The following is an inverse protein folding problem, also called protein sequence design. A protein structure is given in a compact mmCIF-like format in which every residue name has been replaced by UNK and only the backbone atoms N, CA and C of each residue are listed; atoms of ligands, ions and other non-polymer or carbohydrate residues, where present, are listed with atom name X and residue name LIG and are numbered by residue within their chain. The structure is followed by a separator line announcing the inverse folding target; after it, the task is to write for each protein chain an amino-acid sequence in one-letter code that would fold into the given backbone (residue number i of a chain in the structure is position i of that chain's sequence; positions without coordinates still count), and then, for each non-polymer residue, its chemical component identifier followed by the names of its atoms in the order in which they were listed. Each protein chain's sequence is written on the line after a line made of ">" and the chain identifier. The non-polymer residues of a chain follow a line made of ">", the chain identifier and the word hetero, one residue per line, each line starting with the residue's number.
data_IF_276882874225
#
_entry.id   IF_276882874225
#
_cell.length_a   1.000
_cell.length_b   1.000
_cell.length_c   1.000
_cell.angle_alpha   90.00
_cell.angle_beta   90.00
_cell.angle_gamma   90.00
#
_symmetry.space_group_name_H-M   'P 1'
#
loop_
_entity.id
_entity.type
_entity.pdbx_description
1 polymer ?
#
# COMPACT_ATOMS: atom_id res chain seq x y z
N UNK A 1 -35.02 22.01 -9.93
CA UNK A 1 -34.70 22.64 -8.98
C UNK A 1 -33.78 21.61 -8.49
N UNK A 2 -32.47 22.16 -8.93
CA UNK A 2 -31.20 21.42 -9.03
C UNK A 2 -30.75 21.38 -7.32
N UNK A 3 -30.09 20.48 -7.14
CA UNK A 3 -29.88 19.91 -5.87
C UNK A 3 -28.21 19.44 -6.34
N UNK A 4 -27.15 20.38 -5.75
CA UNK A 4 -25.85 20.23 -5.78
C UNK A 4 -26.07 19.23 -5.24
N UNK A 5 -24.99 18.05 -5.16
CA UNK A 5 -24.32 17.39 -4.54
C UNK A 5 -23.20 17.81 -4.28
N UNK A 6 -22.84 18.08 -2.61
CA UNK A 6 -21.48 18.25 -2.19
C UNK A 6 -20.68 16.91 -2.09
N UNK A 7 -19.81 17.09 -2.45
CA UNK A 7 -18.71 15.81 -2.34
C UNK A 7 -18.34 15.92 -0.56
N UNK A 8 -18.71 14.42 0.13
CA UNK A 8 -18.29 15.02 1.72
C UNK A 8 -17.02 14.05 1.38
N UNK A 9 -16.21 15.44 1.58
CA UNK A 9 -14.47 15.04 2.19
C UNK A 9 -14.78 14.42 3.90
N UNK A 10 -14.19 12.93 4.37
CA UNK A 10 -14.13 13.07 5.76
C UNK A 10 -13.16 11.48 5.05
N UNK A 11 -12.08 11.39 5.23
CA UNK A 11 -11.03 10.29 5.73
C UNK A 11 -9.91 11.04 6.29
N UNK A 12 -9.94 10.78 7.76
CA UNK A 12 -9.07 11.15 8.51
C UNK A 12 -7.59 10.92 8.85
N UNK A 13 -7.18 11.60 7.59
CA UNK A 13 -5.53 12.06 7.71
C UNK A 13 -5.57 12.50 8.73
N UNK A 14 -4.69 12.28 9.75
CA UNK A 14 -3.60 13.24 11.09
C UNK A 14 -3.19 14.07 10.57
N UNK A 15 -4.01 15.24 10.43
CA UNK A 15 -3.83 16.26 10.29
C UNK A 15 -2.73 17.14 10.71
N UNK A 16 -1.39 16.10 11.56
CA UNK A 16 -0.39 16.89 11.57
C UNK A 16 0.67 16.86 10.56
N UNK A 17 0.36 15.85 10.11
CA UNK A 17 1.21 16.20 8.45
C UNK A 17 1.08 17.17 7.62
N UNK A 18 2.44 18.32 7.34
CA UNK A 18 2.35 19.73 6.83
C UNK A 18 2.14 18.67 5.54
N UNK A 19 0.85 19.23 4.47
CA UNK A 19 0.87 18.63 3.35
C UNK A 19 1.79 19.67 2.33
N UNK A 20 2.43 19.42 1.80
CA UNK A 20 3.24 20.29 1.17
C UNK A 20 3.07 20.42 -0.65
N UNK A 21 2.24 19.16 -1.02
CA UNK A 21 1.72 19.03 -2.62
C UNK A 21 0.93 18.01 -2.17
N UNK A 22 -0.45 18.73 -3.31
CA UNK A 22 -1.79 18.00 -3.16
C UNK A 22 -2.22 18.22 -4.78
N UNK A 23 -2.30 16.97 -5.93
CA UNK A 23 -3.16 17.30 -6.78
C UNK A 23 -3.90 16.44 -7.18
N UNK A 24 -4.82 16.27 -8.39
CA UNK A 24 -5.64 15.52 -8.64
C UNK A 24 -5.39 13.46 -8.52
N UNK A 25 -3.64 13.59 -8.60
CA UNK A 25 -3.12 12.16 -9.37
C UNK A 25 -2.01 12.11 -7.90
N UNK A 26 -1.54 12.69 -7.45
CA UNK A 26 -0.52 12.81 -6.15
C UNK A 26 -0.73 13.54 -4.95
N UNK A 27 -0.17 13.15 -4.18
CA UNK A 27 0.34 13.76 -3.27
C UNK A 27 1.44 13.20 -2.06
N UNK A 28 1.92 14.89 -1.59
CA UNK A 28 3.47 14.73 -0.56
C UNK A 28 2.97 15.27 0.64
N UNK A 29 3.53 14.44 1.73
CA UNK A 29 3.30 14.74 2.98
C UNK A 29 4.75 15.02 3.28
N UNK A 30 5.13 15.77 3.92
CA UNK A 30 6.29 15.84 4.70
C UNK A 30 6.22 16.68 6.51
N UNK A 31 6.53 15.92 7.15
CA UNK A 31 6.53 15.87 8.52
C UNK A 31 8.07 16.24 8.84
N UNK A 32 8.28 16.44 10.17
CA UNK A 32 9.83 16.47 10.66
C UNK A 32 10.84 15.39 10.80
N UNK A 33 10.15 14.48 9.91
CA UNK A 33 10.74 13.00 10.09
C UNK A 33 10.89 11.99 9.21
N UNK A 34 9.61 12.30 8.21
CA UNK A 34 9.19 11.38 7.22
C UNK A 34 8.42 12.11 6.01
N UNK A 35 8.57 11.60 5.31
CA UNK A 35 8.24 12.07 3.56
C UNK A 35 7.47 10.96 3.08
N UNK A 36 6.23 11.03 2.81
CA UNK A 36 5.02 10.18 2.36
C UNK A 36 5.15 10.90 0.74
N UNK A 37 4.81 9.58 -0.04
CA UNK A 37 4.26 10.03 -1.75
C UNK A 37 2.70 9.08 -1.21
N UNK A 38 1.91 9.66 -2.28
CA UNK A 38 0.79 8.52 -2.04
C UNK A 38 -0.02 9.05 -3.64
N UNK A 39 -0.18 7.87 -4.27
CA UNK A 39 -1.52 8.39 -5.38
C UNK A 39 -3.10 8.39 -4.73
N UNK A 40 -3.72 9.62 -5.18
CA UNK A 40 -4.71 10.48 -4.57
C UNK A 40 -5.92 9.94 -5.00
N UNK A 41 -6.09 9.41 -6.36
CA UNK A 41 -6.95 8.76 -6.91
C UNK A 41 -7.03 7.17 -7.60
N UNK A 42 -6.63 7.17 -8.73
CA UNK A 42 -5.94 5.92 -9.57
C UNK A 42 -4.65 5.50 -9.61
N UNK A 43 -4.32 4.59 -9.31
CA UNK A 43 -2.78 4.35 -9.60
C UNK A 43 -2.14 4.62 -11.01
N UNK A 44 -1.31 5.41 -11.07
CA UNK A 44 -0.26 6.35 -12.19
C UNK A 44 0.37 5.17 -13.00
N UNK A 45 0.44 4.06 -12.71
CA UNK A 45 1.98 3.15 -12.83
C UNK A 45 2.71 3.83 -12.57
N UNK A 46 3.67 2.85 -11.87
CA UNK A 46 5.17 2.51 -11.59
C UNK A 46 5.84 4.05 -12.58
N UNK A 47 6.12 3.76 -13.67
CA UNK A 47 6.78 4.66 -14.46
C UNK A 47 6.40 5.69 -14.19
N UNK A 48 5.43 6.51 -14.38
CA UNK A 48 5.20 7.91 -13.75
C UNK A 48 4.86 7.93 -12.80
N UNK A 49 4.79 7.39 -11.94
CA UNK A 49 4.59 7.83 -10.25
C UNK A 49 6.25 8.29 -9.71
N UNK A 50 7.01 7.20 -10.24
CA UNK A 50 8.85 7.39 -9.59
C UNK A 50 9.37 8.31 -10.68
N UNK A 51 8.93 8.54 -11.59
CA UNK A 51 9.30 9.99 -12.02
C UNK A 51 8.58 11.32 -11.17
N UNK A 52 7.80 11.16 -11.13
CA UNK A 52 6.83 12.22 -9.94
C UNK A 52 8.06 12.17 -8.93
N UNK A 53 7.99 10.87 -7.53
CA UNK A 53 9.04 10.52 -6.79
C UNK A 53 10.48 11.64 -6.74
N UNK A 54 11.28 10.98 -7.87
CA UNK A 54 12.26 11.52 -8.50
C UNK A 54 12.65 13.07 -8.30
N UNK A 55 11.12 13.78 -9.39
CA UNK A 55 11.27 14.93 -9.68
C UNK A 55 11.39 15.61 -8.24
N UNK A 56 10.14 15.25 -7.24
CA UNK A 56 10.10 16.24 -5.95
C UNK A 56 11.27 16.19 -4.97
N UNK A 57 12.05 14.37 -4.95
CA UNK A 57 13.00 14.31 -4.01
C UNK A 57 14.36 15.03 -4.16
N UNK A 58 14.28 15.42 -5.64
CA UNK A 58 15.22 16.52 -6.53
C UNK A 58 14.82 17.83 -6.53
N UNK A 59 13.45 18.20 -6.39
CA UNK A 59 13.29 19.80 -5.81
C UNK A 59 13.51 20.39 -4.73
N UNK A 60 13.77 19.39 -3.53
CA UNK A 60 13.88 19.69 -2.23
C UNK A 60 15.44 20.94 -1.80
N UNK A 61 15.64 21.69 -1.22
CA UNK A 61 17.01 22.45 -1.13
C UNK A 61 17.73 21.25 -0.25
N UNK A 62 19.20 21.35 -0.84
CA UNK A 62 20.23 20.62 0.11
C UNK A 62 20.24 21.27 1.70
N UNK A 63 19.61 22.90 1.69
CA UNK A 63 19.72 23.14 3.26
C UNK A 63 18.72 22.98 4.40
N UNK A 64 17.66 21.68 3.30
CA UNK A 64 16.53 21.46 3.55
C UNK A 64 16.48 19.97 4.76
N UNK A 65 17.58 19.27 4.32
CA UNK A 65 17.68 17.53 4.19
C UNK A 65 18.90 17.38 4.49
N UNK A 66 19.78 17.72 5.74
CA UNK A 66 21.17 16.91 6.25
C UNK A 66 21.29 15.94 6.65
N UNK A 67 19.74 15.01 6.62
CA UNK A 67 19.63 14.04 7.51
C UNK A 67 20.06 12.61 6.92
N UNK A 68 20.89 11.89 7.20
CA UNK A 68 19.95 10.27 6.84
C UNK A 68 19.09 9.76 6.49
N UNK A 69 18.66 8.80 5.55
CA UNK A 69 17.71 8.12 5.31
C UNK A 69 17.91 6.98 6.41
N UNK A 70 16.56 6.84 7.34
CA UNK A 70 16.54 5.88 8.44
C UNK A 70 15.45 4.61 7.82
N UNK A 71 14.59 4.94 6.85
CA UNK A 71 14.17 4.17 6.16
C UNK A 71 13.08 4.31 4.68
N UNK A 72 13.41 3.82 3.90
CA UNK A 72 12.63 3.21 2.50
C UNK A 72 11.58 2.12 2.54
N UNK A 73 10.12 2.40 2.14
CA UNK A 73 9.56 1.76 2.27
C UNK A 73 8.38 2.13 1.53
N UNK A 74 7.87 0.95 0.37
CA UNK A 74 6.37 1.11 -0.47
C UNK A 74 5.54 0.10 0.22
N UNK A 75 4.42 0.69 -0.15
CA UNK A 75 2.88 -0.07 0.69
C UNK A 75 2.00 0.07 -0.43
N UNK A 76 1.41 -0.98 -0.77
CA UNK A 76 0.46 -1.56 -1.57
C UNK A 76 -1.22 -1.57 -0.65
N UNK A 77 -2.05 -0.87 -0.89
CA UNK A 77 -3.00 -1.64 -0.03
C UNK A 77 -4.23 -1.77 -1.37
N UNK A 78 -4.66 -3.23 -1.52
CA UNK A 78 -5.78 -3.67 -2.64
C UNK A 78 -7.17 -3.86 -1.58
N UNK A 79 -8.47 -3.50 -2.32
CA UNK A 79 -9.38 -4.20 -1.84
C UNK A 79 -10.28 -4.72 -3.14
N UNK A 80 -11.04 -5.90 -2.78
CA UNK A 80 -11.23 -6.38 -3.52
C UNK A 80 -12.61 -6.95 -3.15
N UNK A 81 -13.65 -6.37 -3.50
CA UNK A 81 -15.10 -6.02 -3.28
C UNK A 81 -15.98 -7.24 -3.60
N UNK A 82 -15.41 -8.36 -4.76
CA UNK A 82 -15.96 -9.39 -5.09
C UNK A 82 -16.12 -10.37 -4.98
N UNK A 83 -15.26 -10.73 -3.18
CA UNK A 83 -14.79 -11.75 -3.18
C UNK A 83 -14.83 -11.02 -1.24
N UNK A 84 -15.88 -12.11 -0.74
CA UNK A 84 -15.34 -12.09 1.18
C UNK A 84 -14.82 -13.43 1.10
N UNK A 85 -14.44 -14.34 0.39
CA UNK A 85 -13.33 -15.23 1.09
C UNK A 85 -11.85 -15.22 0.60
N UNK A 86 -10.82 -15.00 1.54
CA UNK A 86 -9.82 -15.24 1.57
C UNK A 86 -9.26 -16.11 0.86
N UNK A 87 -9.50 -17.17 1.01
CA UNK A 87 -9.04 -18.74 0.42
C UNK A 87 -9.33 -18.67 -1.09
N UNK A 88 -10.17 -18.15 -1.85
CA UNK A 88 -10.08 -17.72 -3.22
C UNK A 88 -9.49 -16.92 -3.69
N UNK A 89 -8.43 -15.99 -2.82
CA UNK A 89 -7.52 -14.83 -3.26
C UNK A 89 -6.03 -15.38 -3.35
N UNK A 90 -5.87 -16.09 -2.02
CA UNK A 90 -4.48 -16.44 -1.33
C UNK A 90 -4.11 -18.32 -2.22
N UNK A 91 -2.63 -18.01 -2.06
CA UNK A 91 -2.06 -19.66 -2.66
C UNK A 91 -1.93 -20.64 -1.94
N UNK A 92 -2.33 -20.20 -0.27
CA UNK A 92 -1.95 -21.10 0.92
C UNK A 92 -2.72 -20.25 1.61
N UNK A 93 -4.17 -20.34 1.89
CA UNK A 93 -4.66 -19.26 3.25
C UNK A 93 -3.81 -20.23 4.04
N UNK A 94 -3.41 -19.63 5.23
CA UNK A 94 -2.42 -20.36 6.03
C UNK A 94 -3.34 -21.37 7.36
N UNK A 95 -3.13 -22.43 6.56
CA UNK A 95 -3.39 -23.67 7.68
C UNK A 95 -4.88 -23.27 8.29
N UNK A 96 -5.71 -22.97 7.71
CA UNK A 96 -7.29 -23.07 8.10
C UNK A 96 -7.60 -24.47 8.40
N UNK A 97 -7.56 -24.84 9.65
CA UNK A 97 -8.21 -26.28 10.10
C UNK A 97 -9.34 -26.81 9.81
N UNK A 98 -10.03 -26.30 8.50
CA UNK A 98 -11.30 -26.95 8.21
C UNK A 98 -11.34 -27.71 8.14
N UNK A 99 -10.54 -28.70 7.88
CA UNK A 99 -10.64 -30.51 8.04
C UNK A 99 -10.90 -30.94 9.29
N UNK A 100 -10.57 -29.96 10.33
CA UNK A 100 -10.84 -30.90 11.59
C UNK A 100 -12.40 -29.95 12.37
N UNK A 101 -12.31 -28.55 12.09
CA UNK A 101 -13.69 -27.65 12.56
C UNK A 101 -14.59 -27.97 11.75
N UNK A 102 -14.98 -28.56 10.61
CA UNK A 102 -16.32 -28.51 9.44
C UNK A 102 -15.92 -27.05 8.90
N UNK A 103 -17.14 -27.23 7.94
CA UNK A 103 -17.91 -26.13 6.79
C UNK A 103 -17.83 -24.55 7.73
N UNK A 104 -16.77 -23.96 7.44
CA UNK A 104 -17.28 -22.59 8.14
C UNK A 104 -18.36 -21.81 7.45
N UNK A 105 -19.35 -21.45 7.71
CA UNK A 105 -20.22 -20.46 6.97
C UNK A 105 -20.30 -19.27 6.78
N UNK A 106 -19.79 -18.00 8.20
CA UNK A 106 -19.51 -16.89 8.40
C UNK A 106 -18.11 -16.83 8.74
N UNK A 107 -17.11 -16.36 8.45
CA UNK A 107 -15.97 -16.54 8.73
C UNK A 107 -15.31 -14.62 8.61
N UNK A 108 -15.10 -13.64 9.91
CA UNK A 108 -14.24 -13.05 9.97
C UNK A 108 -12.92 -13.52 10.01
N UNK A 109 -11.74 -13.05 8.95
CA UNK A 109 -10.48 -13.57 9.34
C UNK A 109 -9.48 -12.09 9.32
N UNK A 110 -8.60 -12.32 9.85
CA UNK A 110 -7.65 -11.43 9.84
C UNK A 110 -6.02 -11.89 10.32
N UNK A 111 -5.40 -11.71 9.76
CA UNK A 111 -4.03 -11.86 9.14
C UNK A 111 -2.81 -10.77 9.26
N UNK A 112 -1.89 -10.42 10.23
CA UNK A 112 -1.05 -10.12 10.23
C UNK A 112 0.20 -10.66 10.16
N UNK A 113 1.44 -10.66 9.28
CA UNK A 113 2.65 -11.65 9.01
C UNK A 113 3.68 -10.31 8.86
N UNK A 114 5.01 -9.93 9.39
CA UNK A 114 5.84 -9.56 9.67
C UNK A 114 7.19 -10.66 9.11
N UNK A 115 7.70 -10.88 8.48
CA UNK A 115 8.94 -11.58 7.98
C UNK A 115 10.12 -10.99 7.25
N UNK A 116 11.16 -11.55 7.31
CA UNK A 116 12.62 -10.39 6.51
C UNK A 116 12.52 -11.66 4.80
N UNK A 117 12.95 -10.54 4.12
CA UNK A 117 13.23 -11.70 2.89
C UNK A 117 14.54 -10.93 2.34
N UNK A 118 15.67 -11.62 2.41
CA UNK A 118 17.12 -10.88 2.10
C UNK A 118 17.21 -9.70 3.18
N UNK A 119 17.48 -8.58 2.61
CA UNK A 119 17.75 -7.18 3.12
C UNK A 119 15.90 -6.59 3.74
N UNK A 120 15.05 -7.17 3.15
CA UNK A 120 14.00 -6.18 2.94
C UNK A 120 13.14 -6.96 4.04
N UNK A 121 12.29 -5.91 4.96
CA UNK A 121 11.55 -6.14 5.88
C UNK A 121 9.83 -5.79 5.21
N UNK A 122 9.51 -7.50 5.57
CA UNK A 122 8.00 -7.18 4.44
C UNK A 122 7.12 -7.46 5.65
N UNK A 123 5.54 -6.78 5.08
CA UNK A 123 4.59 -6.91 6.06
C UNK A 123 3.59 -7.39 4.98
N UNK A 124 2.58 -8.33 5.60
CA UNK A 124 1.06 -8.44 4.94
C UNK A 124 0.51 -8.80 5.98
N UNK A 125 -0.82 -7.40 5.53
CA UNK A 125 -2.21 -7.75 6.34
C UNK A 125 -3.04 -8.04 5.63
N UNK A 126 -4.25 -8.78 5.90
CA UNK A 126 -5.45 -9.52 5.00
C UNK A 126 -6.47 -9.49 6.26
N UNK A 127 -7.17 -8.68 5.65
CA UNK A 127 -8.95 -9.27 6.26
C UNK A 127 -9.97 -9.14 5.58
N UNK A 128 -10.80 -9.93 5.86
CA UNK A 128 -12.83 -9.80 5.07
C UNK A 128 -12.99 -8.63 5.71
N UNK A 129 -14.29 -8.36 5.51
CA UNK A 129 -15.63 -7.16 5.91
C UNK A 129 -14.96 -6.65 6.81
N UNK A 130 -14.02 -5.61 6.11
CA UNK A 130 -13.38 -4.31 6.81
C UNK A 130 -14.65 -3.61 6.89
N UNK A 131 -14.82 -2.70 8.20
CA UNK A 131 -15.61 -1.27 8.05
C UNK A 131 -14.57 -0.36 7.88
N UNK A 132 -14.58 0.19 7.13
CA UNK A 132 -14.11 1.79 6.58
C UNK A 132 -13.98 2.99 7.70
N UNK A 133 -13.32 3.71 8.34
CA UNK A 133 -13.81 4.77 9.17
C UNK A 133 -14.31 5.62 7.93
N UNK A 134 -15.00 6.01 8.77
CA UNK A 134 -15.92 6.86 8.45
C UNK A 134 -16.94 6.92 7.89
N UNK A 135 -17.66 5.69 7.44
CA UNK A 135 -18.28 5.19 6.36
C UNK A 135 -19.53 4.06 7.56
N UNK A 136 -20.84 4.64 7.32
CA UNK A 136 -21.48 3.74 8.00
C UNK A 136 -21.81 2.42 7.61
N UNK A 137 -21.60 2.36 6.87
CA UNK A 137 -21.63 0.55 5.65
C UNK A 137 -20.44 -0.10 5.77
N UNK A 138 -20.65 -1.42 6.41
CA UNK A 138 -19.81 -2.40 6.03
C UNK A 138 -19.51 -2.58 4.69
N UNK A 139 -18.59 -2.16 4.21
CA UNK A 139 -18.15 -2.84 2.31
C UNK A 139 -17.60 -4.46 2.87
N UNK A 140 -18.39 -5.49 2.08
CA UNK A 140 -17.81 -6.40 2.09
C UNK A 140 -16.93 -6.73 0.90
N UNK A 141 -15.66 -7.46 1.24
CA UNK A 141 -14.53 -7.67 0.37
C UNK A 141 -13.33 -8.16 1.46
N UNK A 142 -12.35 -8.19 0.80
CA UNK A 142 -10.97 -8.45 0.94
C UNK A 142 -10.22 -7.21 0.86
N UNK A 143 -9.53 -7.32 1.95
CA UNK A 143 -8.16 -6.45 2.10
C UNK A 143 -7.10 -6.92 2.09
N UNK A 144 -6.01 -6.40 1.61
CA UNK A 144 -4.57 -6.96 1.33
C UNK A 144 -3.69 -5.73 1.13
N UNK A 145 -3.17 -5.42 2.17
CA UNK A 145 -2.14 -4.44 2.61
C UNK A 145 -0.62 -5.23 3.00
N UNK A 146 -0.02 -4.99 1.92
CA UNK A 146 1.43 -5.30 1.40
C UNK A 146 2.36 -4.11 1.68
N UNK A 147 3.71 -4.10 3.26
CA UNK A 147 4.58 -3.29 3.06
C UNK A 147 5.65 -4.05 2.80
N UNK A 148 6.76 -3.27 2.09
CA UNK A 148 7.66 -3.50 1.97
C UNK A 148 8.99 -2.63 1.83
N UNK A 149 10.15 -2.42 3.27
CA UNK A 149 10.70 -1.80 3.65
C UNK A 149 12.38 -2.40 3.56
N UNK A 150 13.34 -1.08 3.58
CA UNK A 150 14.77 -1.15 3.85
C UNK A 150 15.04 -0.18 5.20
N UNK A 151 15.93 -0.41 6.51
CA UNK A 151 16.41 0.48 6.92
C UNK A 151 18.03 0.85 6.94
N UNK A 152 18.46 -0.75 6.67
CA UNK A 152 20.03 -1.13 7.42
C UNK A 152 20.54 -0.38 5.63
N UNK A 153 21.98 0.08 5.85
CA UNK A 153 22.43 0.27 4.93
C UNK A 153 22.58 1.34 3.86
N UNK A 154 21.15 2.18 4.51
CA UNK A 154 20.73 3.12 3.27
C UNK A 154 21.49 4.32 2.74
N UNK A 155 21.66 4.77 1.68
CA UNK A 155 22.40 5.75 1.12
C UNK A 155 22.18 7.11 1.69
N UNK A 156 22.72 8.29 1.20
CA UNK A 156 22.78 9.70 1.32
C UNK A 156 20.90 10.40 0.73
N UNK A 157 20.17 11.00 0.69
CA UNK A 157 19.69 11.75 0.45
C UNK A 157 19.68 11.82 -0.99
N UNK A 158 18.61 12.09 -2.01
CA UNK A 158 19.19 12.33 -3.18
C UNK A 158 20.17 11.94 -4.06
N UNK A 159 20.71 10.85 -3.68
CA UNK A 159 21.62 9.81 -4.64
C UNK A 159 21.17 8.93 -5.66
N UNK A 160 21.07 8.30 -6.61
CA UNK A 160 21.12 7.40 -7.97
C UNK A 160 20.60 6.38 -6.67
N UNK A 161 21.65 6.02 -6.08
CA UNK A 161 21.66 4.40 -4.51
C UNK A 161 20.39 4.34 -4.29
N UNK A 162 19.95 5.92 -3.78
CA UNK A 162 18.84 5.91 -3.24
C UNK A 162 17.10 5.50 -4.01
N UNK A 163 17.37 6.17 -5.25
CA UNK A 163 16.22 6.02 -6.38
C UNK A 163 16.29 4.56 -6.61
N UNK A 164 17.28 4.05 -6.79
CA UNK A 164 17.89 2.08 -7.08
C UNK A 164 16.42 1.62 -6.06
N UNK A 165 17.15 1.99 -4.93
CA UNK A 165 16.62 1.55 -3.69
C UNK A 165 14.76 1.09 -3.46
N UNK A 166 14.51 2.39 -4.11
CA UNK A 166 13.22 2.46 -4.27
C UNK A 166 12.69 1.85 -5.12
N UNK A 167 13.29 1.92 -6.17
CA UNK A 167 12.88 1.36 -7.48
C UNK A 167 12.46 -0.63 -7.43
N UNK A 168 13.75 -0.78 -6.48
CA UNK A 168 14.08 -2.40 -5.93
C UNK A 168 12.71 -2.74 -4.99
N UNK A 169 12.36 -2.12 -4.29
CA UNK A 169 11.24 -2.40 -3.60
C UNK A 169 10.19 -2.59 -4.00
N UNK A 170 9.66 -1.41 -5.29
CA UNK A 170 8.70 -1.64 -5.85
C UNK A 170 8.38 -3.30 -6.47
N UNK A 171 9.66 -3.89 -7.14
CA UNK A 171 9.87 -5.25 -7.59
C UNK A 171 9.62 -6.17 -6.43
N UNK A 172 10.55 -6.00 -5.43
CA UNK A 172 9.80 -6.88 -3.99
C UNK A 172 8.87 -6.93 -3.76
N UNK A 173 8.22 -5.47 -3.34
CA UNK A 173 6.48 -5.37 -3.48
C UNK A 173 6.04 -6.48 -4.31
N UNK A 174 5.47 -5.76 -5.49
CA UNK A 174 5.40 -7.05 -6.59
C UNK A 174 5.52 -8.19 -6.74
N UNK A 175 6.45 -9.04 -6.44
CA UNK A 175 6.79 -10.21 -6.56
C UNK A 175 6.44 -10.38 -5.03
N UNK A 176 6.03 -10.06 -3.80
CA UNK A 176 5.47 -10.72 -2.96
C UNK A 176 3.69 -10.60 -3.23
N UNK A 177 3.17 -9.59 -3.82
CA UNK A 177 1.97 -9.77 -4.08
C UNK A 177 1.62 -10.97 -4.91
N UNK A 178 2.48 -11.26 -6.17
CA UNK A 178 1.88 -12.44 -6.53
C UNK A 178 2.70 -13.77 -6.41
N UNK A 179 3.39 -13.57 -4.76
CA UNK A 179 3.81 -14.76 -4.22
C UNK A 179 2.21 -15.36 -3.29
N UNK A 180 2.36 -14.10 -3.03
CA UNK A 180 0.41 -14.49 -1.93
C UNK A 180 -0.67 -14.95 -2.63
N UNK A 181 -0.88 -14.68 -3.79
CA UNK A 181 -1.92 -14.55 -4.70
C UNK A 181 -2.32 -16.16 -5.16
N UNK A 182 -3.25 -16.34 -5.17
CA UNK A 182 -3.62 -17.85 -5.65
C UNK A 182 -3.69 -17.28 -7.08
N UNK A 183 -3.10 -18.20 -8.23
CA UNK A 183 -2.80 -18.36 -9.72
C UNK A 183 -3.99 -18.39 -10.30
N UNK A 184 -5.24 -18.92 -9.83
CA UNK A 184 -6.75 -18.57 -10.00
C UNK A 184 -7.29 -17.01 -9.91
N UNK A 185 -6.89 -17.06 -9.43
CA UNK A 185 -7.29 -15.48 -8.56
C UNK A 185 -6.27 -13.89 -9.53
N UNK A 186 -5.02 -14.09 -10.22
CA UNK A 186 -4.58 -13.42 -10.31
C UNK A 186 -4.93 -13.68 -12.00
N UNK A 187 -5.42 -14.77 -12.32
CA UNK A 187 -5.51 -14.75 -13.44
C UNK A 187 -7.15 -14.32 -14.04
N UNK A 188 -7.54 -14.06 -12.84
CA UNK A 188 -9.61 -13.39 -13.04
C UNK A 188 -9.24 -11.64 -13.00
N UNK A 189 -7.74 -11.49 -12.83
CA UNK A 189 -7.62 -9.86 -12.55
C UNK A 189 -7.93 -9.53 -14.03
N UNK A 190 -8.53 -8.36 -14.32
CA UNK A 190 -8.40 -7.44 -15.79
C UNK A 190 -7.79 -6.51 -15.20
N UNK A 191 -6.48 -6.16 -15.97
CA UNK A 191 -5.40 -4.83 -15.84
C UNK A 191 -6.68 -3.81 -16.63
N UNK A 192 -6.90 -2.44 -15.67
CA UNK A 192 -7.83 -1.69 -16.46
C UNK A 192 -6.51 -0.28 -16.50
N UNK A 193 -5.88 0.29 -17.73
CA UNK A 193 -4.96 1.34 -17.66
C UNK A 193 -5.77 2.75 -17.51
#
# INVERSE_FOLDING_TARGET
>A
MLKEDRPSENSSLDTSNNIVFKNEMFLVAIDKKSMIFENVKNYQLWGNYFAFIKNVINSISDQDIQSSVERVGIRYISFFAKTDKVTMILKKPFLMVEDEIGEITDSSFYGNFTFQRNLYRCSIQIGNKIQFPGESDVKEGCVIDLDVSISDNLPRFKTTALFDIIDSLHDEEKGLFVAVMSEDFLNSLTIKY
#
